data_IF_900970918307
#
_entry.id   IF_900970918307
#
_cell.length_a   1.000
_cell.length_b   1.000
_cell.length_c   1.000
_cell.angle_alpha   90.00
_cell.angle_beta   90.00
_cell.angle_gamma   90.00
#
_symmetry.space_group_name_H-M   'P 1'
#
loop_
_entity.id
_entity.type
_entity.pdbx_description
1 polymer ?
#
# COMPACT_ATOMS: atom_id res chain seq x y z
N UNK A 1 7.57 -29.39 8.91
CA UNK A 1 7.69 -27.89 8.21
C UNK A 1 6.41 -27.94 6.97
N UNK A 2 6.77 -28.61 6.41
CA UNK A 2 5.75 -28.87 4.92
C UNK A 2 4.09 -28.61 5.52
N UNK A 3 3.52 -29.10 6.77
CA UNK A 3 2.09 -28.56 7.22
C UNK A 3 1.96 -27.53 7.44
N UNK A 4 3.22 -26.93 8.29
CA UNK A 4 3.16 -25.20 8.38
C UNK A 4 3.00 -24.50 7.13
N UNK A 5 3.46 -24.66 5.96
CA UNK A 5 4.01 -23.95 4.89
C UNK A 5 2.32 -23.78 4.06
N UNK A 6 2.29 -25.08 4.32
CA UNK A 6 0.58 -25.68 3.55
C UNK A 6 -0.58 -24.59 4.19
N UNK A 7 -0.89 -24.94 5.65
CA UNK A 7 -1.41 -23.57 6.37
C UNK A 7 -1.32 -22.40 6.13
N UNK A 8 -0.06 -22.08 6.08
CA UNK A 8 0.07 -20.59 5.57
C UNK A 8 -0.12 -20.22 4.17
N UNK A 9 -0.07 -21.08 3.34
CA UNK A 9 -0.36 -21.04 1.81
C UNK A 9 -1.92 -20.75 1.81
N UNK A 10 -2.87 -21.93 2.83
CA UNK A 10 -3.80 -21.99 3.23
C UNK A 10 -5.03 -20.70 3.60
N UNK A 11 -4.06 -20.14 4.65
CA UNK A 11 -4.70 -18.82 4.98
C UNK A 11 -4.74 -17.58 4.01
N UNK A 12 -3.24 -17.56 3.46
CA UNK A 12 -3.49 -16.33 2.51
C UNK A 12 -4.15 -16.19 1.84
N UNK A 13 -4.09 -17.73 1.00
CA UNK A 13 -5.07 -17.42 -0.10
C UNK A 13 -6.70 -17.07 0.47
N UNK A 14 -7.11 -17.47 1.16
CA UNK A 14 -8.39 -17.24 2.02
C UNK A 14 -8.58 -15.83 2.21
N UNK A 15 -7.71 -15.14 3.13
CA UNK A 15 -7.65 -14.02 3.28
C UNK A 15 -7.55 -12.89 1.65
N UNK A 16 -6.55 -13.11 1.25
CA UNK A 16 -6.61 -12.77 -0.48
C UNK A 16 -8.06 -12.72 -1.01
N UNK A 17 -8.48 -14.08 -1.26
CA UNK A 17 -10.02 -14.11 -1.78
C UNK A 17 -11.16 -13.21 -0.72
N UNK A 18 -10.76 -13.50 0.24
CA UNK A 18 -11.66 -11.83 1.47
C UNK A 18 -11.50 -10.77 0.99
N UNK A 19 -10.27 -10.10 0.56
CA UNK A 19 -10.11 -8.70 0.23
C UNK A 19 -10.98 -8.36 -0.92
N UNK A 20 -10.95 -9.06 -2.01
CA UNK A 20 -11.75 -9.11 -3.32
C UNK A 20 -13.19 -9.21 -3.26
N UNK A 21 -13.54 -9.66 -2.08
CA UNK A 21 -15.44 -9.69 -1.48
C UNK A 21 -15.38 -8.58 -0.54
N UNK A 22 -14.63 -7.83 0.15
CA UNK A 22 -14.47 -6.90 0.90
C UNK A 22 -15.06 -5.12 0.42
N UNK A 23 -16.18 -4.81 0.55
CA UNK A 23 -16.48 -3.33 0.36
C UNK A 23 -14.83 -2.23 0.64
N UNK A 24 -14.95 -2.63 1.74
CA UNK A 24 -14.16 -1.81 2.38
C UNK A 24 -12.54 -1.73 1.69
N UNK A 25 -12.09 -2.41 1.59
CA UNK A 25 -10.63 -2.86 0.86
C UNK A 25 -10.77 -2.23 -0.73
N UNK A 26 -12.08 -2.46 -1.26
CA UNK A 26 -12.20 -1.38 -2.85
C UNK A 26 -12.29 0.22 -2.22
N UNK A 27 -12.89 0.41 -0.81
CA UNK A 27 -12.93 1.43 -1.10
C UNK A 27 -11.17 2.53 -0.63
N UNK A 28 -10.48 1.56 0.13
CA UNK A 28 -9.24 2.03 0.99
C UNK A 28 -8.43 1.88 -0.88
N UNK A 29 -8.42 1.30 -1.44
CA UNK A 29 -7.50 0.82 -3.11
C UNK A 29 -8.20 2.21 -3.74
N UNK A 30 -9.43 2.54 -3.87
CA UNK A 30 -9.74 3.50 -4.81
C UNK A 30 -9.48 4.49 -3.95
N UNK A 31 -9.35 5.30 -2.80
CA UNK A 31 -8.79 6.36 -2.03
C UNK A 31 -7.04 6.52 -2.57
N UNK A 32 -6.55 4.80 -2.46
CA UNK A 32 -5.11 5.22 -2.54
C UNK A 32 -5.33 5.33 -3.99
N UNK A 33 -5.71 5.30 -5.13
CA UNK A 33 -5.34 5.35 -6.21
C UNK A 33 -5.71 6.99 -6.91
N UNK A 34 -6.67 7.32 -6.45
CA UNK A 34 -7.24 8.40 -6.37
C UNK A 34 -5.78 9.82 -5.63
N UNK A 35 -5.20 9.18 -4.92
CA UNK A 35 -4.18 10.30 -4.20
C UNK A 35 -3.20 9.92 -5.06
N UNK A 36 -2.64 8.75 -5.28
CA UNK A 36 -1.38 8.28 -5.87
C UNK A 36 -1.76 9.16 -7.53
N UNK A 37 -3.05 9.06 -8.16
CA UNK A 37 -3.06 9.91 -9.59
C UNK A 37 -3.38 11.35 -9.02
N UNK A 38 -3.58 12.29 -7.93
CA UNK A 38 -3.33 13.56 -7.57
C UNK A 38 -1.65 13.82 -7.70
N UNK A 39 -1.65 13.48 -6.85
CA UNK A 39 0.17 13.37 -6.50
C UNK A 39 0.84 13.47 -7.66
N UNK A 40 0.93 12.54 -8.66
CA UNK A 40 1.36 12.74 -9.65
C UNK A 40 1.08 13.96 -10.70
N UNK A 41 0.01 14.13 -10.65
CA UNK A 41 0.02 15.55 -11.41
C UNK A 41 0.29 16.60 -10.70
N UNK A 42 0.18 16.43 -9.68
CA UNK A 42 1.13 17.76 -8.45
C UNK A 42 2.42 17.99 -8.67
N UNK A 43 3.08 16.60 -8.91
CA UNK A 43 4.37 16.92 -8.60
C UNK A 43 5.07 17.19 -10.38
N UNK A 44 4.49 16.75 -11.01
CA UNK A 44 5.04 17.01 -12.62
C UNK A 44 4.15 18.16 -13.19
N UNK A 45 2.84 18.25 -13.12
CA UNK A 45 2.32 19.91 -13.74
C UNK A 45 1.88 20.84 -12.80
N UNK A 46 1.95 20.58 -11.00
CA UNK A 46 1.68 21.33 -10.39
C UNK A 46 2.56 23.42 -10.53
N UNK A 47 1.99 24.08 -9.55
CA UNK A 47 2.37 25.00 -9.84
C UNK A 47 3.91 25.44 -9.52
N UNK A 48 4.45 24.55 -8.36
CA UNK A 48 5.52 23.88 -7.84
C UNK A 48 5.99 22.60 -8.59
N UNK A 49 5.64 21.99 -9.56
CA UNK A 49 6.00 20.74 -10.24
C UNK A 49 7.31 20.87 -10.94
N UNK A 50 7.84 19.74 -11.34
CA UNK A 50 9.71 19.78 -11.85
C UNK A 50 9.24 20.50 -13.31
N UNK A 51 8.39 20.35 -13.95
CA UNK A 51 8.03 20.70 -15.14
C UNK A 51 8.60 22.26 -15.29
N UNK A 52 7.61 22.48 -14.36
CA UNK A 52 7.29 24.82 -13.94
C UNK A 52 8.81 24.67 -13.92
N UNK A 53 9.27 24.10 -12.80
CA UNK A 53 10.46 24.70 -12.03
C UNK A 53 11.64 24.58 -13.18
N UNK A 54 11.76 23.78 -13.98
CA UNK A 54 12.98 23.66 -15.04
C UNK A 54 12.78 24.68 -15.79
N UNK A 55 11.46 24.77 -16.50
CA UNK A 55 11.07 25.89 -17.02
C UNK A 55 11.34 27.27 -16.94
N UNK A 56 11.10 27.71 -15.79
CA UNK A 56 11.62 29.14 -14.80
C UNK A 56 12.50 29.31 -15.16
N UNK A 57 13.57 28.23 -14.98
CA UNK A 57 14.69 27.90 -14.13
C UNK A 57 15.68 28.20 -15.86
N UNK A 58 15.16 27.60 -16.89
CA UNK A 58 16.02 27.81 -18.44
C UNK A 58 15.51 29.76 -18.67
N UNK A 59 14.17 29.86 -18.47
CA UNK A 59 13.61 31.42 -18.75
C UNK A 59 15.20 32.71 -17.89
N UNK A 60 15.59 31.82 -16.87
CA UNK A 60 16.05 32.98 -15.69
C UNK A 60 17.62 32.64 -16.52
N UNK A 61 18.17 32.22 -17.70
CA UNK A 61 19.89 31.74 -18.32
C UNK A 61 20.39 30.86 -17.22
N UNK A 62 19.98 30.28 -15.85
CA UNK A 62 20.81 29.84 -14.65
C UNK A 62 20.56 27.83 -15.30
N UNK A 63 21.44 27.88 -15.92
CA UNK A 63 21.17 25.72 -16.90
C UNK A 63 22.15 24.80 -16.01
N UNK A 64 23.09 25.35 -14.62
CA UNK A 64 24.14 24.27 -14.16
C UNK A 64 23.69 24.57 -12.58
N UNK A 65 23.00 23.47 -11.72
CA UNK A 65 23.66 22.11 -12.56
C UNK A 65 22.41 21.28 -13.51
N UNK A 66 22.60 20.40 -13.89
CA UNK A 66 21.56 19.63 -14.50
C UNK A 66 20.90 18.78 -13.56
N UNK A 67 19.53 19.20 -13.86
CA UNK A 67 18.52 18.88 -12.85
C UNK A 67 18.13 17.65 -14.19
N UNK A 68 18.22 16.46 -13.27
CA UNK A 68 17.85 15.14 -13.27
C UNK A 68 16.13 14.71 -13.23
N UNK A 69 15.50 15.56 -14.11
CA UNK A 69 14.25 15.16 -13.64
C UNK A 69 13.17 13.79 -13.76
N UNK A 70 13.62 12.94 -14.11
CA UNK A 70 13.41 11.46 -13.71
C UNK A 70 13.41 11.29 -12.90
N UNK A 71 15.12 11.42 -12.53
CA UNK A 71 15.43 11.17 -10.24
C UNK A 71 15.13 11.53 -9.85
N UNK A 72 14.30 13.15 -9.91
CA UNK A 72 13.87 14.05 -8.64
C UNK A 72 12.38 14.01 -8.73
N UNK A 73 11.54 13.24 -9.82
CA UNK A 73 10.32 12.75 -10.26
C UNK A 73 9.93 11.31 -9.09
N UNK A 74 10.92 10.61 -9.41
CA UNK A 74 11.04 9.45 -9.04
C UNK A 74 11.25 9.55 -7.33
N UNK A 75 12.42 9.88 -6.82
CA UNK A 75 12.35 10.56 -5.57
C UNK A 75 11.18 10.94 -4.77
N UNK A 76 10.65 11.89 -4.91
CA UNK A 76 9.25 12.91 -4.99
C UNK A 76 8.45 11.92 -4.84
N UNK A 77 7.83 11.39 -5.97
CA UNK A 77 6.41 10.57 -6.24
C UNK A 77 6.79 9.02 -5.05
N UNK A 78 7.87 8.42 -5.19
CA UNK A 78 8.29 6.84 -3.69
C UNK A 78 8.50 7.75 -2.58
N UNK A 79 8.57 8.62 -2.69
CA UNK A 79 8.69 9.64 -0.97
C UNK A 79 7.37 9.44 -0.68
N UNK A 80 6.28 9.77 -1.45
CA UNK A 80 5.11 10.61 -0.73
C UNK A 80 4.27 9.02 -1.02
N UNK A 81 4.30 8.12 -2.13
CA UNK A 81 3.78 6.53 -2.25
C UNK A 81 4.38 6.02 -0.84
N UNK A 82 5.41 6.02 -0.21
CA UNK A 82 5.95 5.09 0.43
C UNK A 82 5.46 5.25 1.93
N UNK A 83 5.33 6.96 2.23
CA UNK A 83 4.56 7.42 3.43
C UNK A 83 2.92 7.09 3.56
N UNK A 84 2.54 7.04 2.22
CA UNK A 84 1.04 6.76 1.90
C UNK A 84 0.98 5.00 2.07
N UNK A 85 1.99 3.93 1.45
CA UNK A 85 1.72 2.60 2.15
C UNK A 85 1.88 2.37 3.85
N UNK A 86 2.90 3.12 4.34
CA UNK A 86 3.26 3.27 5.70
C UNK A 86 1.80 3.14 6.40
N UNK A 87 0.79 3.93 6.00
CA UNK A 87 -0.63 4.08 6.73
C UNK A 87 -1.40 3.02 6.41
N UNK A 88 -1.09 2.59 4.80
CA UNK A 88 -2.16 1.46 4.08
C UNK A 88 -2.08 0.25 4.89
N UNK A 89 -0.70 0.00 4.84
CA UNK A 89 -1.08 -1.74 5.48
C UNK A 89 -1.31 -1.62 6.69
N UNK A 90 -0.84 -0.92 7.74
CA UNK A 90 -1.95 -1.47 9.14
C UNK A 90 -3.24 -0.83 8.81
N UNK A 91 -3.45 -0.37 8.10
CA UNK A 91 -5.03 -0.02 8.18
C UNK A 91 -5.47 -1.08 7.23
N UNK A 92 -5.02 -1.78 6.38
CA UNK A 92 -5.43 -3.25 5.61
C UNK A 92 -4.90 -4.13 6.45
N UNK A 93 -4.34 -4.14 7.43
CA UNK A 93 -4.14 -5.15 7.94
C UNK A 93 -4.91 -5.24 8.96
N UNK A 94 -5.50 -4.12 10.02
CA UNK A 94 -6.52 -4.03 11.02
C UNK A 94 -7.81 -4.30 10.70
N UNK A 95 -7.95 -3.87 9.42
CA UNK A 95 -9.75 -3.94 8.73
C UNK A 95 -9.52 -5.94 8.66
N UNK A 96 -8.66 -6.28 8.43
CA UNK A 96 -8.94 -8.23 8.31
C UNK A 96 -9.07 -8.33 9.47
N UNK A 97 -8.31 -7.88 11.12
CA UNK A 97 -8.59 -8.34 12.14
C UNK A 97 -9.99 -8.19 12.41
N UNK A 98 -10.49 -7.35 12.42
CA UNK A 98 -11.50 -6.12 12.47
C UNK A 98 -13.03 -7.09 12.12
N UNK A 99 -13.11 -7.49 11.10
CA UNK A 99 -14.10 -7.50 9.72
C UNK A 99 -13.96 -9.57 10.57
N UNK A 100 -12.72 -10.41 11.11
CA UNK A 100 -13.15 -11.60 11.90
C UNK A 100 -13.56 -11.10 13.07
N UNK A 101 -13.32 -10.18 13.51
CA UNK A 101 -14.19 -9.72 15.39
C UNK A 101 -15.48 -9.38 15.08
N UNK A 102 -15.92 -8.88 14.06
CA UNK A 102 -17.22 -8.08 13.71
C UNK A 102 -18.25 -9.98 13.30
N UNK A 103 -17.58 -11.21 12.58
CA UNK A 103 -17.83 -12.18 12.33
C UNK A 103 -17.77 -13.00 13.57
N UNK A 104 -17.47 -13.19 14.78
CA UNK A 104 -17.32 -14.09 15.50
C UNK A 104 -16.32 -15.04 15.05
N UNK A 105 -15.58 -15.11 13.97
CA UNK A 105 -14.71 -16.26 13.58
C UNK A 105 -13.42 -16.43 14.27
N UNK A 106 -13.13 -15.40 15.21
CA UNK A 106 -12.01 -15.31 16.11
C UNK A 106 -12.13 -16.40 16.53
N UNK A 107 -13.11 -16.94 17.91
CA UNK A 107 -13.16 -18.33 18.42
C UNK A 107 -12.73 -19.43 17.87
N UNK A 108 -13.54 -19.70 16.49
CA UNK A 108 -13.13 -20.45 15.54
C UNK A 108 -11.64 -20.92 15.28
N UNK A 109 -10.99 -19.57 14.42
CA UNK A 109 -9.51 -19.78 14.66
C UNK A 109 -9.29 -20.09 16.04
N UNK A 110 -9.42 -19.38 17.12
CA UNK A 110 -8.48 -19.77 18.13
C UNK A 110 -8.25 -21.29 18.70
N UNK A 111 -9.46 -21.90 18.44
CA UNK A 111 -9.71 -23.17 18.87
C UNK A 111 -9.40 -23.97 18.21
N UNK A 112 -9.18 -23.76 16.38
CA UNK A 112 -8.73 -24.52 15.59
C UNK A 112 -7.09 -25.14 15.86
N UNK A 113 -6.80 -26.53 15.53
CA UNK A 113 -5.00 -26.69 15.51
C UNK A 113 -4.02 -26.10 14.87
N UNK A 114 -4.13 -24.97 14.34
CA UNK A 114 -3.13 -23.93 14.19
C UNK A 114 -2.12 -23.00 14.61
N UNK A 115 -0.92 -22.82 14.51
CA UNK A 115 -0.29 -21.76 15.51
C UNK A 115 -0.36 -20.44 15.31
N UNK A 116 -0.40 -19.76 16.19
CA UNK A 116 -0.44 -18.68 16.04
C UNK A 116 0.16 -17.81 15.14
N UNK A 117 1.76 -18.22 15.46
CA UNK A 117 2.63 -17.35 14.58
C UNK A 117 2.14 -17.65 12.56
N UNK A 118 1.76 -19.37 12.09
CA UNK A 118 1.03 -19.24 11.07
C UNK A 118 -0.34 -18.54 10.93
N UNK A 119 -0.78 -17.97 11.58
CA UNK A 119 -1.64 -16.75 11.04
C UNK A 119 -1.43 -15.61 10.94
N UNK A 120 -0.49 -15.29 12.10
CA UNK A 120 0.24 -13.90 11.78
C UNK A 120 0.96 -13.60 10.47
N UNK A 121 1.78 -14.46 9.94
CA UNK A 121 2.45 -14.71 9.33
C UNK A 121 1.32 -14.65 7.77
N UNK A 122 0.15 -15.38 7.79
CA UNK A 122 -0.57 -15.88 6.61
C UNK A 122 -1.38 -14.37 6.47
N UNK A 123 -1.50 -14.10 7.54
CA UNK A 123 -2.11 -12.51 7.54
C UNK A 123 -1.47 -11.41 7.13
N UNK A 124 -0.29 -11.67 7.53
CA UNK A 124 0.64 -10.65 7.18
C UNK A 124 0.91 -10.55 5.48
N UNK A 125 1.21 -11.74 4.93
CA UNK A 125 1.72 -11.87 3.41
C UNK A 125 0.14 -11.24 2.49
N UNK A 126 -1.46 -11.50 3.02
CA UNK A 126 -1.99 -11.29 2.72
C UNK A 126 -1.89 -9.97 2.03
N UNK A 127 -1.58 -8.86 3.01
CA UNK A 127 -1.72 -7.46 2.86
C UNK A 127 -0.70 -6.67 2.11
N UNK A 128 0.40 -7.83 2.13
CA UNK A 128 1.92 -6.85 1.90
C UNK A 128 1.99 -6.59 0.10
#
# INVERSE_FOLDING_TARGET
MLVVISNILAIYRKELQGYFASPLAYAITGIFWLLAGYFLVAILLGPDGIIQQIATRDQLGITEPPVDAPYEFLKAYLGIMGSLSLFLLPMLSMSLYAEERKRGTLELLATSPITNWAVATGKLLAVL
#
